data_IF_114573370342
#
_entry.id   IF_114573370342
#
_cell.length_a   1.000
_cell.length_b   1.000
_cell.length_c   1.000
_cell.angle_alpha   90.00
_cell.angle_beta   90.00
_cell.angle_gamma   90.00
#
_symmetry.space_group_name_H-M   'P 1'
#
loop_
_entity.id
_entity.type
_entity.pdbx_description
1 polymer ?
#
# COMPACT_ATOMS: atom_id res chain seq x y z
N UNK A 1 10.58 5.13 9.06
CA UNK A 1 11.14 5.20 6.95
C UNK A 1 9.98 6.67 7.36
N UNK A 2 8.69 6.93 7.34
CA UNK A 2 8.22 8.26 7.81
C UNK A 2 9.02 9.35 8.80
N UNK A 3 9.54 9.04 10.05
CA UNK A 3 10.17 9.88 10.86
C UNK A 3 11.64 10.18 10.44
N UNK A 4 12.13 9.04 9.48
CA UNK A 4 13.34 9.81 8.73
C UNK A 4 13.99 10.34 7.91
N UNK A 5 12.82 10.06 6.93
CA UNK A 5 12.88 10.99 5.65
C UNK A 5 11.79 12.14 5.49
N UNK A 6 10.71 12.18 6.36
CA UNK A 6 9.20 13.04 6.46
C UNK A 6 9.30 14.00 7.44
N UNK A 7 9.89 14.17 8.04
CA UNK A 7 10.28 15.16 9.22
C UNK A 7 8.28 15.93 9.81
N UNK A 8 7.81 14.52 9.77
CA UNK A 8 6.38 14.78 10.30
C UNK A 8 6.13 13.54 11.49
N UNK A 9 5.97 14.78 12.76
CA UNK A 9 5.63 14.39 13.75
C UNK A 9 4.61 13.37 13.66
N UNK A 10 4.59 12.62 14.45
CA UNK A 10 3.32 11.38 14.36
C UNK A 10 2.37 12.04 15.34
N UNK A 11 1.24 12.29 14.92
CA UNK A 11 0.38 12.71 15.90
C UNK A 11 0.23 12.06 17.20
N UNK A 12 0.06 12.93 18.84
CA UNK A 12 0.29 12.25 19.98
C UNK A 12 -0.53 10.76 20.73
N UNK A 13 -1.60 10.87 19.48
CA UNK A 13 -2.69 9.90 19.87
C UNK A 13 -2.17 8.47 19.23
N UNK A 14 -1.45 8.33 18.18
CA UNK A 14 -0.71 7.76 17.46
C UNK A 14 0.19 6.85 18.15
N UNK A 15 1.10 7.71 19.30
CA UNK A 15 2.34 7.81 19.59
C UNK A 15 1.79 7.22 21.06
N UNK A 16 1.19 7.70 21.62
CA UNK A 16 0.38 7.02 23.11
C UNK A 16 -0.73 5.58 22.52
N UNK A 17 -0.55 5.16 21.16
CA UNK A 17 -1.51 4.10 20.94
C UNK A 17 -0.21 3.20 20.94
N UNK A 18 0.80 3.10 19.66
CA UNK A 18 2.11 2.47 20.00
C UNK A 18 2.43 2.60 21.31
N UNK A 19 3.06 3.18 22.18
CA UNK A 19 3.28 2.76 23.52
C UNK A 19 2.67 1.82 24.02
N UNK A 20 1.61 2.09 24.56
CA UNK A 20 0.39 0.91 24.64
C UNK A 20 0.40 -0.72 24.22
N UNK A 21 0.39 -0.49 22.71
CA UNK A 21 -0.09 -1.33 22.20
C UNK A 21 0.52 -2.06 21.42
N UNK A 22 2.26 -1.27 21.14
CA UNK A 22 3.14 -1.80 20.31
C UNK A 22 3.11 -1.59 18.65
N UNK A 23 4.16 -1.78 18.11
CA UNK A 23 4.24 -1.84 16.42
C UNK A 23 3.33 -2.97 15.93
N UNK A 24 3.18 -4.23 16.46
CA UNK A 24 1.67 -4.75 16.42
C UNK A 24 -0.14 -4.41 16.45
N UNK A 25 0.34 -3.80 17.20
CA UNK A 25 -0.90 -3.14 17.67
C UNK A 25 -1.31 -1.93 16.84
N UNK A 26 -0.52 -1.02 16.43
CA UNK A 26 -0.50 -0.01 15.26
C UNK A 26 -0.85 -0.78 14.07
N UNK A 27 -0.42 -1.90 13.31
CA UNK A 27 -0.58 -2.27 12.10
C UNK A 27 -1.83 -3.00 12.20
N UNK A 28 -2.46 -3.71 13.40
CA UNK A 28 -3.57 -4.63 13.37
C UNK A 28 -4.54 -2.95 13.43
N UNK A 29 -4.76 -2.01 14.06
CA UNK A 29 -5.32 -0.64 13.82
C UNK A 29 -6.12 -0.33 12.47
N UNK A 30 -4.60 -0.03 11.77
CA UNK A 30 -4.87 0.48 10.63
C UNK A 30 -5.33 -0.17 9.82
N UNK A 31 -5.03 -1.49 9.62
CA UNK A 31 -5.32 -2.27 8.52
C UNK A 31 -7.13 -2.67 8.82
N UNK A 32 -7.73 -2.74 9.98
CA UNK A 32 -9.10 -2.38 10.58
C UNK A 32 -9.71 -1.04 10.44
N UNK A 33 -9.12 -0.41 10.11
CA UNK A 33 -9.51 1.14 9.32
C UNK A 33 -9.90 0.92 8.01
N UNK A 34 -8.34 0.41 7.50
CA UNK A 34 -8.61 0.49 5.67
C UNK A 34 -9.16 -0.46 5.32
N UNK A 35 -9.40 -1.53 5.78
CA UNK A 35 -9.87 -2.94 5.58
C UNK A 35 -11.34 -3.03 5.64
N UNK A 36 -12.27 -3.21 5.14
CA UNK A 36 -14.19 -3.09 5.85
C UNK A 36 -14.12 -4.87 6.00
N UNK A 37 -13.49 -6.05 5.59
CA UNK A 37 -13.34 -7.20 6.11
C UNK A 37 -12.07 -7.37 6.74
N UNK A 38 -11.88 -7.18 7.70
CA UNK A 38 -10.25 -8.25 8.28
C UNK A 38 -10.36 -9.10 9.31
N UNK A 39 -10.07 -10.31 8.93
CA UNK A 39 -9.37 -11.69 9.61
C UNK A 39 -9.98 -11.91 10.69
N UNK A 40 -10.98 -12.39 11.45
CA UNK A 40 -11.15 -12.86 12.40
C UNK A 40 -9.77 -13.51 13.31
N UNK A 41 -9.11 -13.61 13.07
CA UNK A 41 -8.39 -14.37 13.94
C UNK A 41 -6.91 -12.46 13.81
N UNK A 42 -7.43 -11.61 13.15
CA UNK A 42 -6.99 -10.47 13.53
C UNK A 42 -6.13 -9.95 14.38
N UNK A 43 -4.58 -10.05 15.26
CA UNK A 43 -4.63 -9.76 16.21
C UNK A 43 -3.20 -9.55 16.74
N UNK A 44 -2.65 -8.82 17.81
CA UNK A 44 -1.70 -8.09 18.15
C UNK A 44 -0.66 -8.75 19.57
N UNK A 45 0.45 -9.34 19.41
CA UNK A 45 0.36 -9.36 20.98
C UNK A 45 2.15 -8.87 21.39
N UNK A 46 2.08 -8.25 22.33
CA UNK A 46 4.10 -7.85 23.09
C UNK A 46 4.65 -8.72 23.80
N UNK A 47 5.62 -9.04 22.94
CA UNK A 47 6.58 -9.98 23.49
C UNK A 47 7.79 -9.40 24.18
N UNK A 48 9.12 -9.94 24.78
CA UNK A 48 9.88 -9.03 25.78
C UNK A 48 11.08 -8.57 24.58
N UNK A 49 11.21 -9.09 23.71
CA UNK A 49 12.05 -8.65 22.39
C UNK A 49 11.27 -8.05 21.10
N UNK A 50 10.11 -8.43 21.18
CA UNK A 50 9.72 -7.40 19.53
C UNK A 50 8.04 -7.71 19.91
N UNK A 51 7.57 -6.58 19.18
CA UNK A 51 5.92 -6.58 18.99
C UNK A 51 5.61 -7.22 18.08
N UNK A 52 4.39 -8.20 17.78
CA UNK A 52 3.92 -9.05 17.32
C UNK A 52 2.73 -8.62 16.69
N UNK A 53 2.98 -8.71 15.22
CA UNK A 53 1.01 -9.09 14.66
C UNK A 53 0.83 -10.14 13.95
N UNK A 54 -0.61 -10.63 14.16
CA UNK A 54 -1.05 -11.84 13.97
C UNK A 54 -2.24 -11.58 12.84
N UNK A 55 -1.98 -12.65 11.88
CA UNK A 55 -3.03 -13.09 10.82
C UNK A 55 -2.82 -14.62 10.56
N UNK A 56 -4.41 -15.00 9.91
CA UNK A 56 -4.17 -16.10 9.18
C UNK A 56 -3.35 -16.22 7.80
N UNK A 57 -2.50 -17.02 7.55
CA UNK A 57 -2.28 -17.12 6.05
C UNK A 57 -3.72 -17.50 5.70
N UNK A 58 -3.97 -16.11 4.83
CA UNK A 58 -4.93 -16.60 3.59
C UNK A 58 -4.51 -16.99 2.10
N UNK A 59 -3.79 -17.65 2.26
CA UNK A 59 -3.21 -18.41 0.88
C UNK A 59 -4.38 -18.32 -0.44
N UNK A 60 -4.29 -16.88 -0.42
CA UNK A 60 -5.35 -16.59 -1.38
C UNK A 60 -4.65 -16.85 -2.78
N UNK A 61 -4.75 -18.54 -3.17
CA UNK A 61 -4.34 -18.96 -4.50
C UNK A 61 -5.63 -18.12 -5.66
N UNK A 62 -6.45 -17.45 -5.31
CA UNK A 62 -7.19 -16.92 -6.34
C UNK A 62 -6.56 -15.64 -6.73
N UNK A 63 -5.54 -15.18 -7.21
CA UNK A 63 -4.69 -13.85 -7.89
C UNK A 63 -6.17 -13.97 -9.25
N UNK A 64 -5.86 -12.85 -9.57
CA UNK A 64 -6.75 -12.25 -10.78
C UNK A 64 -5.09 -12.35 -11.71
N UNK A 65 -5.00 -13.47 -12.93
CA UNK A 65 -4.16 -13.15 -13.80
C UNK A 65 -4.40 -12.25 -14.70
N UNK A 66 -3.61 -10.90 -14.46
CA UNK A 66 -4.01 -9.78 -14.86
C UNK A 66 -3.50 -10.05 -16.67
N UNK A 67 -2.74 -11.21 -16.92
CA UNK A 67 -2.08 -11.09 -18.50
C UNK A 67 -2.93 -11.88 -19.33
N UNK A 68 -4.17 -12.59 -18.64
CA UNK A 68 -5.17 -13.54 -18.99
C UNK A 68 -6.61 -12.04 -19.79
N UNK A 69 -6.67 -11.19 -18.78
CA UNK A 69 -7.64 -10.33 -19.17
C UNK A 69 -7.92 -9.45 -20.15
N UNK A 70 -8.98 -9.81 -21.18
CA UNK A 70 -9.29 -8.87 -22.23
C UNK A 70 -9.36 -7.62 -21.44
N UNK A 71 -9.62 -6.54 -21.84
CA UNK A 71 -9.39 -4.92 -22.35
C UNK A 71 -10.88 -4.08 -21.39
N UNK A 72 -11.45 -5.04 -21.73
CA UNK A 72 -12.99 -4.48 -20.73
C UNK A 72 -13.09 -5.37 -19.54
N UNK A 73 -12.88 -6.50 -19.48
CA UNK A 73 -12.59 -6.98 -17.85
C UNK A 73 -11.18 -6.35 -17.48
N UNK A 74 -10.47 -5.91 -17.67
CA UNK A 74 -9.05 -5.25 -16.92
C UNK A 74 -9.32 -3.83 -16.49
N UNK A 75 -10.38 -2.99 -17.64
CA UNK A 75 -11.15 -2.12 -17.04
C UNK A 75 -11.68 -1.76 -16.06
N UNK A 76 -12.52 -2.70 -15.92
CA UNK A 76 -13.43 -2.72 -14.72
C UNK A 76 -12.73 -3.12 -13.26
N UNK A 77 -11.83 -4.35 -13.56
CA UNK A 77 -10.88 -4.56 -12.43
C UNK A 77 -9.61 -3.19 -11.57
N UNK A 78 -9.25 -2.56 -13.23
CA UNK A 78 -8.22 -1.46 -12.57
C UNK A 78 -9.47 -0.20 -11.76
N UNK A 79 -10.74 -0.42 -12.31
CA UNK A 79 -11.58 0.78 -11.75
C UNK A 79 -11.96 0.03 -10.41
N UNK A 80 -12.17 -1.36 -9.86
CA UNK A 80 -12.39 -1.39 -8.71
C UNK A 80 -10.79 -1.69 -7.63
N UNK A 81 -9.50 -1.68 -8.13
CA UNK A 81 -8.85 -1.24 -7.53
C UNK A 81 -8.83 0.23 -7.13
N UNK A 82 -8.95 1.11 -8.18
CA UNK A 82 -8.57 2.82 -8.02
C UNK A 82 -10.12 2.97 -6.68
N UNK A 83 -11.16 2.39 -6.87
CA UNK A 83 -12.17 2.49 -6.08
C UNK A 83 -11.72 2.27 -4.74
N UNK A 84 -10.83 1.22 -4.39
CA UNK A 84 -10.67 0.80 -3.10
C UNK A 84 -9.58 1.53 -2.32
N UNK A 85 -8.61 1.48 -3.87
CA UNK A 85 -7.65 3.04 -2.91
C UNK A 85 -8.24 4.30 -2.65
N UNK A 86 -8.86 4.98 -3.34
CA UNK A 86 -9.41 5.82 -3.26
C UNK A 86 -10.23 6.30 -1.72
N UNK A 87 -10.90 5.25 -1.25
CA UNK A 87 -11.63 4.51 -0.11
C UNK A 87 -10.73 5.19 1.20
N UNK A 88 -9.57 4.17 0.61
CA UNK A 88 -8.38 3.91 1.70
C UNK A 88 -7.87 4.90 2.05
N UNK A 89 -7.66 6.15 0.94
CA UNK A 89 -6.34 7.23 1.41
C UNK A 89 -7.70 8.14 1.62
N UNK A 90 -8.92 8.18 1.45
CA UNK A 90 -9.97 9.32 2.02
C UNK A 90 -10.52 8.86 3.70
N UNK A 91 -9.46 7.99 4.06
CA UNK A 91 -10.14 7.57 5.66
C UNK A 91 -8.90 8.27 6.08
N UNK A 92 -7.43 8.78 5.61
CA UNK A 92 -6.67 9.40 6.29
C UNK A 92 -7.20 11.03 7.22
N UNK A 93 -6.17 10.90 7.89
CA UNK A 93 -6.64 11.98 8.70
C UNK A 93 -6.22 13.46 8.10
N UNK A 94 -5.50 13.38 6.91
CA UNK A 94 -4.89 14.57 6.22
C UNK A 94 -5.58 14.86 4.82
N UNK A 95 -6.83 13.83 4.60
CA UNK A 95 -7.49 13.66 3.50
C UNK A 95 -7.94 15.43 2.82
N UNK A 96 -8.67 15.84 4.04
CA UNK A 96 -9.02 17.43 3.21
C UNK A 96 -7.65 18.44 3.47
N UNK A 97 -6.48 18.22 3.58
CA UNK A 97 -4.97 19.20 3.09
C UNK A 97 -4.58 19.01 2.51
N UNK A 98 -4.62 17.67 2.05
CA UNK A 98 -4.49 17.10 0.33
C UNK A 98 -5.59 17.58 -0.95
N UNK A 99 -6.54 17.27 -0.28
CA UNK A 99 -7.54 17.70 -1.27
C UNK A 99 -7.52 19.32 -1.49
N UNK A 100 -7.36 19.67 -0.38
CA UNK A 100 -7.37 21.31 -0.60
C UNK A 100 -6.06 21.89 -1.24
N UNK A 101 -5.05 20.68 -1.31
CA UNK A 101 -3.72 21.59 -1.90
C UNK A 101 -3.93 20.67 -3.24
N UNK A 102 -4.67 19.80 -3.83
CA UNK A 102 -4.91 19.54 -5.58
C UNK A 102 -5.82 20.46 -5.75
N UNK A 103 -6.60 21.20 -5.16
CA UNK A 103 -7.68 22.13 -6.40
C UNK A 103 -8.33 21.14 -6.70
N UNK A 104 -9.54 21.86 -7.47
CA UNK A 104 -10.43 21.02 -8.66
C UNK A 104 -10.10 20.94 -9.99
N UNK A 105 -8.54 20.96 -9.93
CA UNK A 105 -8.16 20.67 -11.07
C UNK A 105 -7.65 19.12 -12.10
N UNK A 106 -7.23 19.15 -12.90
CA UNK A 106 -6.49 17.72 -13.23
C UNK A 106 -5.23 17.24 -13.20
N UNK A 107 -4.86 18.62 -12.92
CA UNK A 107 -3.23 18.74 -12.84
C UNK A 107 -2.55 17.39 -12.19
N UNK A 108 -2.92 16.94 -11.15
CA UNK A 108 -2.79 15.82 -10.04
C UNK A 108 -2.63 14.69 -10.65
N UNK A 109 -4.34 14.39 -11.45
CA UNK A 109 -4.09 13.05 -12.39
C UNK A 109 -3.56 12.68 -13.64
N UNK A 110 -3.01 14.24 -13.86
CA UNK A 110 -2.39 14.41 -15.12
C UNK A 110 -0.79 13.63 -14.79
N UNK A 111 0.00 14.54 -13.70
CA UNK A 111 0.97 13.60 -13.21
C UNK A 111 1.20 12.34 -12.69
N UNK A 112 -0.07 12.05 -11.93
CA UNK A 112 -0.21 10.56 -11.83
C UNK A 112 -0.24 9.78 -12.81
N UNK A 113 -0.79 9.92 -14.24
CA UNK A 113 -0.81 9.07 -15.50
C UNK A 113 0.73 9.39 -15.77
N UNK A 114 0.95 10.42 -15.67
CA UNK A 114 2.63 10.42 -16.04
C UNK A 114 3.59 9.87 -15.70
N UNK A 115 3.67 10.06 -14.56
CA UNK A 115 4.43 9.12 -13.52
C UNK A 115 4.32 7.44 -13.94
N UNK A 116 2.59 6.92 -13.89
CA UNK A 116 2.48 5.52 -14.18
C UNK A 116 3.23 4.71 -15.55
N UNK A 117 3.40 6.17 -16.52
CA UNK A 117 3.94 5.62 -17.53
C UNK A 117 4.95 5.18 -17.64
N UNK A 118 5.99 6.63 -16.87
CA UNK A 118 7.61 6.04 -16.44
C UNK A 118 7.88 5.06 -15.61
N UNK A 119 6.76 5.29 -14.79
CA UNK A 119 7.19 3.85 -13.45
C UNK A 119 7.14 2.33 -14.54
N UNK A 120 5.87 1.98 -15.25
CA UNK A 120 5.88 0.82 -16.42
C UNK A 120 7.09 1.22 -17.45
N UNK A 121 7.88 1.93 -17.67
CA UNK A 121 8.82 2.10 -18.08
C UNK A 121 10.36 1.39 -17.37
N UNK A 122 10.45 2.22 -16.27
CA UNK A 122 11.08 1.28 -15.56
C UNK A 122 11.27 0.20 -15.15
N UNK A 123 10.15 -0.50 -14.30
CA UNK A 123 9.89 -1.31 -13.69
C UNK A 123 10.15 -2.85 -15.54
N UNK A 124 9.70 -2.32 -16.39
CA UNK A 124 10.14 -2.97 -17.68
C UNK A 124 11.66 -3.32 -17.89
N UNK A 125 12.52 -1.89 -17.67
CA UNK A 125 13.87 -2.03 -17.80
C UNK A 125 14.44 -2.57 -16.92
N UNK A 126 14.52 -2.55 -15.87
CA UNK A 126 14.27 -3.43 -14.29
C UNK A 126 14.21 -5.20 -14.80
N UNK A 127 13.39 -5.11 -14.93
CA UNK A 127 13.08 -7.06 -15.33
C UNK A 127 13.74 -6.99 -16.51
N UNK A 128 14.16 -6.53 -17.79
CA UNK A 128 15.49 -6.95 -18.30
C UNK A 128 16.52 -7.00 -17.82
N UNK A 129 16.91 -6.08 -16.82
CA UNK A 129 17.99 -6.09 -16.52
C UNK A 129 18.35 -7.47 -15.45
N UNK A 130 17.14 -7.61 -14.93
CA UNK A 130 17.49 -9.28 -14.17
C UNK A 130 17.50 -10.40 -14.49
N UNK A 131 16.39 -10.47 -15.97
CA UNK A 131 16.97 -11.73 -16.83
C UNK A 131 18.04 -11.60 -17.18
N UNK A 132 18.91 -10.55 -18.00
CA UNK A 132 20.42 -10.71 -18.73
C UNK A 132 21.29 -10.92 -16.92
N UNK A 133 20.84 -10.61 -15.57
CA UNK A 133 21.70 -11.15 -14.62
C UNK A 133 21.74 -12.18 -14.55
N UNK A 134 20.39 -12.72 -14.50
CA UNK A 134 20.23 -14.58 -14.21
C UNK A 134 21.10 -15.16 -15.87
N UNK A 135 20.82 -14.74 -16.66
CA UNK A 135 21.42 -15.30 -17.88
C UNK A 135 22.98 -15.41 -17.77
N UNK A 136 23.60 -14.32 -17.18
CA UNK A 136 25.15 -14.08 -16.79
C UNK A 136 25.52 -14.65 -15.81
N UNK A 137 24.83 -15.23 -14.63
CA UNK A 137 25.23 -16.03 -13.53
C UNK A 137 25.43 -15.08 -12.22
N UNK A 138 24.89 -13.89 -12.35
CA UNK A 138 25.09 -12.39 -11.43
C UNK A 138 23.90 -12.39 -10.71
N UNK A 139 23.03 -12.95 -10.90
CA UNK A 139 22.03 -13.39 -9.57
C UNK A 139 22.10 -13.88 -8.56
N UNK A 140 23.04 -13.41 -7.33
CA UNK A 140 22.76 -14.44 -6.16
C UNK A 140 21.66 -14.10 -5.23
#
# INVERSE_FOLDING_TARGET
MLEQYGSCAQPEELTAFVDRHGQGGRVVALQRILQGSSDPFLGHFRGERADYYVRQFRDMKGGIDAETLEDGPFRRYAQACATVLARAHGQSPNAAKVIGYLGEGRACAEAIVEWAYAYAALSRADYGAFLDAVAGGTAS
#
